data_IF_985629035125
#
_entry.id   IF_985629035125
#
_cell.length_a   1.000
_cell.length_b   1.000
_cell.length_c   1.000
_cell.angle_alpha   90.00
_cell.angle_beta   90.00
_cell.angle_gamma   90.00
#
_symmetry.space_group_name_H-M   'P 1'
#
loop_
_entity.id
_entity.type
_entity.pdbx_description
1 polymer ?
#
# COMPACT_ATOMS: atom_id res chain seq x y z
N UNK A 1 47.24 0.43 3.17
CA UNK A 1 46.23 0.44 2.40
C UNK A 1 44.73 -0.80 1.88
N UNK A 2 43.86 -0.28 2.56
CA UNK A 2 42.83 0.60 2.03
C UNK A 2 42.06 0.03 1.05
N UNK A 3 41.32 -0.73 0.90
CA UNK A 3 39.60 0.11 1.36
C UNK A 3 39.29 -0.54 2.15
N UNK A 4 38.29 -0.13 3.23
CA UNK A 4 37.41 0.08 4.10
C UNK A 4 36.45 0.68 3.35
N UNK A 5 35.23 -0.27 2.57
CA UNK A 5 34.06 0.06 1.86
C UNK A 5 33.30 0.80 2.95
N UNK A 6 33.22 2.08 2.72
CA UNK A 6 32.34 2.78 3.67
C UNK A 6 30.88 2.70 3.40
N UNK A 7 30.28 1.87 4.11
CA UNK A 7 28.88 1.50 4.30
C UNK A 7 27.79 3.40 4.10
N UNK A 8 27.64 3.77 3.25
CA UNK A 8 26.51 4.89 2.80
C UNK A 8 25.19 4.70 3.90
N UNK A 9 25.56 5.32 4.91
CA UNK A 9 23.77 6.12 5.59
C UNK A 9 23.42 6.62 4.82
N UNK A 10 22.38 5.53 4.41
CA UNK A 10 20.95 6.73 4.12
C UNK A 10 20.33 6.21 2.52
N UNK A 11 20.17 5.00 2.46
CA UNK A 11 18.67 4.86 1.38
C UNK A 11 18.19 4.30 2.91
N UNK A 12 17.25 5.43 2.98
CA UNK A 12 15.91 5.26 3.16
C UNK A 12 14.74 4.09 1.88
N UNK A 13 15.51 2.99 2.30
CA UNK A 13 14.97 1.73 1.86
C UNK A 13 13.28 1.79 2.34
N UNK A 14 12.11 2.69 1.43
CA UNK A 14 11.14 2.63 1.27
C UNK A 14 10.83 1.45 1.85
N UNK A 15 10.20 1.06 2.99
CA UNK A 15 10.00 -0.46 3.18
C UNK A 15 8.42 -0.36 2.54
N UNK A 16 8.06 -1.21 1.61
CA UNK A 16 7.22 -1.32 0.26
C UNK A 16 5.98 -2.39 1.58
N UNK A 17 4.88 -2.23 1.60
CA UNK A 17 4.14 -2.94 1.86
C UNK A 17 2.69 -3.54 0.74
N UNK A 18 2.84 -4.96 1.01
CA UNK A 18 2.26 -5.56 -0.32
C UNK A 18 0.93 -6.00 0.24
N UNK A 19 -0.50 -6.01 0.07
CA UNK A 19 -1.82 -6.88 0.16
C UNK A 19 -2.08 -7.37 -0.75
N UNK A 20 -3.08 -7.97 -1.38
CA UNK A 20 -3.93 -8.87 -2.15
C UNK A 20 -5.53 -8.50 -1.65
N UNK A 21 -5.77 -7.55 -0.60
CA UNK A 21 -6.99 -7.37 -0.46
C UNK A 21 -7.25 -6.12 -0.84
N UNK A 22 -8.70 -6.33 -2.06
CA UNK A 22 -8.87 -5.03 -2.53
C UNK A 22 -9.45 -4.25 -1.57
N UNK A 23 -10.31 -4.78 -0.82
CA UNK A 23 -11.02 -3.54 0.09
C UNK A 23 -9.93 -3.29 1.30
N UNK A 24 -8.94 -3.43 1.67
CA UNK A 24 -7.84 -3.00 2.57
C UNK A 24 -6.71 -2.17 1.66
N UNK A 25 -6.79 -2.64 0.40
CA UNK A 25 -5.99 -1.69 -0.66
C UNK A 25 -6.43 0.07 -0.68
N UNK A 26 -8.33 -0.34 -0.96
CA UNK A 26 -8.84 0.83 -1.02
C UNK A 26 -8.83 1.39 -0.05
N UNK A 27 -8.71 1.19 0.86
CA UNK A 27 -9.10 1.61 2.42
C UNK A 27 -7.67 2.46 2.93
N UNK A 28 -6.57 2.30 2.85
CA UNK A 28 -4.79 2.43 2.51
C UNK A 28 -4.73 3.39 1.55
N UNK A 29 -5.77 3.38 0.30
CA UNK A 29 -5.09 4.66 -0.49
C UNK A 29 -6.22 5.97 -0.01
N UNK A 30 -7.66 5.75 0.63
CA UNK A 30 -8.28 6.59 1.43
C UNK A 30 -7.55 7.14 2.58
N UNK A 31 -6.60 5.98 3.38
CA UNK A 31 -5.76 6.29 4.49
C UNK A 31 -4.93 7.38 4.18
N UNK A 32 -4.25 7.76 3.06
CA UNK A 32 -3.24 8.44 2.06
C UNK A 32 -1.96 7.60 1.95
N UNK A 33 -2.24 6.33 2.37
CA UNK A 33 -1.06 5.67 1.52
C UNK A 33 -0.89 6.00 0.01
N UNK A 34 0.29 5.89 -0.36
CA UNK A 34 1.11 5.80 -1.80
C UNK A 34 1.14 4.38 -2.42
N UNK A 35 -0.02 4.09 -3.71
CA UNK A 35 0.59 2.99 -4.47
C UNK A 35 1.42 3.34 -4.89
N UNK A 36 2.68 2.01 -5.05
CA UNK A 36 3.60 2.47 -6.20
C UNK A 36 3.55 1.64 -6.73
N UNK A 37 2.87 0.16 -6.74
CA UNK A 37 2.81 -0.46 -7.90
C UNK A 37 1.63 -1.54 -7.62
N UNK A 38 1.21 -1.84 -9.07
CA UNK A 38 0.03 -3.03 -9.19
C UNK A 38 0.40 -4.42 -9.92
N UNK A 39 1.14 -5.31 -9.10
CA UNK A 39 1.58 -6.46 -9.77
C UNK A 39 1.00 -7.36 -9.92
N UNK A 40 0.91 -8.33 -11.45
CA UNK A 40 0.49 -9.62 -11.75
C UNK A 40 0.80 -10.54 -10.86
N UNK A 41 0.54 -11.74 -10.30
CA UNK A 41 0.58 -12.68 -9.49
C UNK A 41 -0.01 -14.32 -10.06
N UNK A 42 -0.10 -14.51 -11.17
CA UNK A 42 -0.50 -15.48 -11.62
C UNK A 42 -2.35 -14.92 -11.65
N UNK A 43 -2.97 -15.66 -11.49
CA UNK A 43 -4.45 -15.16 -11.59
C UNK A 43 -4.96 -13.71 -10.34
N UNK A 44 -4.06 -13.71 -9.46
CA UNK A 44 -4.07 -12.63 -8.71
C UNK A 44 -3.88 -11.12 -8.74
N UNK A 45 -3.74 -10.33 -8.00
CA UNK A 45 -3.17 -8.67 -7.81
C UNK A 45 -2.59 -8.52 -6.84
N UNK A 46 -1.61 -7.83 -6.83
CA UNK A 46 -0.96 -7.38 -5.81
C UNK A 46 -0.83 -6.23 -5.41
N UNK A 47 -1.06 -5.12 -4.38
CA UNK A 47 -1.04 -4.21 -4.68
C UNK A 47 0.17 -3.88 -3.30
N UNK A 48 1.18 -2.72 -4.05
CA UNK A 48 2.53 -2.52 -3.34
C UNK A 48 1.91 -0.92 -3.19
N UNK A 49 2.14 -1.03 -1.40
CA UNK A 49 2.25 0.66 -0.98
C UNK A 49 3.28 1.26 -0.10
N UNK A 50 4.32 2.12 -0.39
CA UNK A 50 4.41 3.01 0.58
C UNK A 50 4.49 2.58 1.90
N UNK A 51 4.74 2.01 2.67
CA UNK A 51 5.22 1.62 3.99
C UNK A 51 4.74 3.00 4.77
N UNK A 52 4.34 2.46 6.17
CA UNK A 52 4.21 3.87 7.16
C UNK A 52 4.64 3.35 8.50
N UNK A 53 5.23 4.09 9.59
CA UNK A 53 5.07 3.14 10.87
C UNK A 53 3.67 2.78 11.12
N UNK A 54 2.67 3.71 11.41
CA UNK A 54 1.64 3.44 11.24
C UNK A 54 0.92 2.40 10.99
N UNK A 55 0.95 1.79 10.21
CA UNK A 55 0.28 0.79 8.97
C UNK A 55 -0.17 -0.39 9.80
N UNK A 56 0.95 -0.98 10.87
CA UNK A 56 0.06 -2.04 11.57
C UNK A 56 -0.63 -1.72 12.18
N UNK A 57 -0.93 -0.87 12.86
CA UNK A 57 -2.67 -0.29 13.72
C UNK A 57 -4.06 0.28 12.42
N UNK A 58 -3.19 0.21 11.63
CA UNK A 58 -4.39 0.79 10.12
C UNK A 58 -4.83 0.07 9.46
N UNK A 59 -3.79 -1.62 9.45
CA UNK A 59 -4.90 -2.42 9.04
C UNK A 59 -5.34 -3.04 10.02
N UNK A 60 -4.78 -2.98 11.45
CA UNK A 60 -5.69 -3.49 12.42
C UNK A 60 -6.85 -3.11 12.98
N UNK A 61 -7.04 -1.66 12.80
CA UNK A 61 -8.42 -0.99 12.47
C UNK A 61 -9.00 -1.57 11.75
N UNK A 62 -8.52 -1.43 10.30
CA UNK A 62 -9.77 -2.12 9.15
C UNK A 62 -10.25 -3.31 9.77
N UNK A 63 -9.37 -4.16 10.08
CA UNK A 63 -10.18 -5.70 10.68
C UNK A 63 -10.80 -5.51 11.71
N UNK A 64 -10.49 -5.19 12.48
CA UNK A 64 -11.31 -4.69 14.08
C UNK A 64 -12.68 -3.72 13.95
N UNK A 65 -12.71 -3.42 12.46
CA UNK A 65 -13.80 -2.09 12.20
C UNK A 65 -13.52 -0.92 13.28
N UNK A 66 -12.42 -0.47 13.60
CA UNK A 66 -12.22 0.84 14.30
C UNK A 66 -11.55 1.93 13.34
N UNK A 67 -11.25 1.09 11.74
CA UNK A 67 -11.10 2.76 10.90
C UNK A 67 -12.40 3.04 10.51
N UNK A 68 -12.37 4.44 9.97
CA UNK A 68 -13.14 5.49 9.46
C UNK A 68 -12.98 6.08 8.39
N UNK A 69 -13.60 6.13 7.01
CA UNK A 69 -13.41 6.52 5.90
C UNK A 69 -15.13 7.38 6.04
N UNK A 70 -14.72 8.94 4.61
CA UNK A 70 -15.78 9.43 4.41
C UNK A 70 -16.33 8.29 3.15
N UNK A 71 -18.07 8.09 3.44
CA UNK A 71 -18.27 6.96 1.94
C UNK A 71 -18.12 6.91 0.59
N UNK A 72 -18.41 8.27 0.21
CA UNK A 72 -18.78 8.76 -0.92
C UNK A 72 -16.94 8.83 -1.39
N UNK A 73 -16.05 9.09 -0.84
CA UNK A 73 -14.53 8.93 -1.26
C UNK A 73 -14.12 7.58 -1.27
N UNK A 74 -14.59 6.57 -0.77
CA UNK A 74 -14.22 5.33 -0.11
C UNK A 74 -14.66 4.75 -1.94
N UNK A 75 -16.30 5.15 -2.04
CA UNK A 75 -16.98 4.40 -3.10
C UNK A 75 -16.33 4.82 -4.81
N UNK A 76 -15.38 5.93 -4.62
CA UNK A 76 -14.75 6.63 -5.54
C UNK A 76 -13.49 5.67 -5.65
N UNK A 77 -12.66 5.49 -4.56
CA UNK A 77 -11.25 4.51 -4.66
C UNK A 77 -11.73 3.34 -5.19
N UNK A 78 -12.78 2.91 -4.73
CA UNK A 78 -13.29 1.83 -5.31
C UNK A 78 -13.54 1.73 -6.54
N UNK A 79 -13.82 2.53 -7.32
CA UNK A 79 -14.20 2.73 -8.50
C UNK A 79 -12.81 2.69 -9.58
N UNK A 80 -12.29 3.66 -9.03
CA UNK A 80 -10.53 4.51 -9.57
C UNK A 80 -9.84 2.30 -9.44
N UNK A 81 -9.64 2.46 -8.46
CA UNK A 81 -8.72 1.12 -8.07
C UNK A 81 -9.21 -0.36 -8.88
N UNK A 82 -10.67 -0.41 -9.21
CA UNK A 82 -11.35 -1.50 -10.03
C UNK A 82 -10.90 -1.02 -11.60
N UNK A 83 -11.08 0.29 -12.00
CA UNK A 83 -10.07 0.68 -12.97
C UNK A 83 -8.51 0.46 -13.27
N UNK A 84 -8.02 0.47 -12.99
CA UNK A 84 -6.43 -0.13 -12.47
C UNK A 84 -6.29 -1.38 -12.90
N UNK A 85 -7.60 -2.14 -12.44
CA UNK A 85 -7.56 -3.50 -13.02
C UNK A 85 -7.65 -4.00 -13.66
N UNK A 86 -8.53 -3.41 -14.95
CA UNK A 86 -9.22 -3.92 -15.89
C UNK A 86 -8.30 -3.18 -17.01
N UNK A 87 -7.38 -1.95 -16.64
CA UNK A 87 -6.81 -1.12 -18.02
C UNK A 87 -5.46 -1.78 -18.03
N UNK A 88 -4.94 -2.79 -17.47
CA UNK A 88 -3.43 -3.25 -17.21
C UNK A 88 -3.21 -4.64 -17.42
#
# INVERSE_FOLDING_TARGET
MSTEQAILPGEERLTAFETRDFYLACFLRCAGYELLDLRSEGRRKVFVFQDRPTRRDDVMAFYGDAATVRPQAFAATIKDMKGLLHNG
#
